data_IF_988832838146
#
_entry.id   IF_988832838146
#
_cell.length_a   1.000
_cell.length_b   1.000
_cell.length_c   1.000
_cell.angle_alpha   90.00
_cell.angle_beta   90.00
_cell.angle_gamma   90.00
#
_symmetry.space_group_name_H-M   'P 1'
#
loop_
_entity.id
_entity.type
_entity.pdbx_description
1 polymer ?
#
# COMPACT_ATOMS: atom_id res chain seq x y z
N UNK A 1 -33.19 13.44 7.31
CA UNK A 1 -32.15 12.47 6.34
C UNK A 1 -31.80 11.38 7.54
N UNK A 2 -32.17 10.15 7.22
CA UNK A 2 -31.90 8.85 8.38
C UNK A 2 -30.29 9.12 8.54
N UNK A 3 -29.76 8.45 10.22
CA UNK A 3 -29.01 8.22 10.28
C UNK A 3 -28.48 6.88 10.05
N UNK A 4 -27.30 6.70 9.01
CA UNK A 4 -27.12 5.68 8.84
C UNK A 4 -25.89 5.49 9.86
N UNK A 5 -25.95 4.21 10.40
CA UNK A 5 -24.67 3.57 11.01
C UNK A 5 -23.97 2.78 9.97
N UNK A 6 -22.56 2.29 10.53
CA UNK A 6 -21.94 1.14 9.70
C UNK A 6 -21.99 -0.08 10.15
N UNK A 7 -22.57 -1.11 9.20
CA UNK A 7 -22.67 -2.25 9.89
C UNK A 7 -21.40 -3.05 10.11
N UNK A 8 -20.36 -2.70 9.91
CA UNK A 8 -19.25 -3.24 10.12
C UNK A 8 -18.13 -2.08 11.71
N UNK A 9 -18.73 -1.84 11.82
CA UNK A 9 -18.22 -0.45 13.18
C UNK A 9 -17.79 0.27 12.86
N UNK A 10 -17.32 1.50 13.72
CA UNK A 10 -16.33 2.49 13.01
C UNK A 10 -15.27 2.29 13.55
N UNK A 11 -14.64 3.92 13.19
CA UNK A 11 -13.03 4.33 14.02
C UNK A 11 -13.12 4.43 15.37
N UNK A 12 -12.31 4.01 16.44
CA UNK A 12 -12.25 4.30 17.59
C UNK A 12 -12.14 6.34 17.78
N UNK A 13 -11.53 6.87 16.94
CA UNK A 13 -10.87 8.12 17.22
C UNK A 13 -10.62 8.29 15.25
N UNK A 14 -10.41 9.50 15.43
CA UNK A 14 -9.86 10.36 13.98
C UNK A 14 -8.49 10.17 13.79
N UNK A 15 -7.78 9.84 14.78
CA UNK A 15 -6.23 9.61 14.55
C UNK A 15 -5.99 8.08 14.31
N UNK A 16 -7.03 7.30 14.54
CA UNK A 16 -7.20 5.65 14.24
C UNK A 16 -7.31 5.44 12.78
N UNK A 17 -8.43 6.92 12.20
CA UNK A 17 -8.43 6.47 10.26
C UNK A 17 -7.09 7.08 10.37
N UNK A 18 -6.79 7.93 10.41
CA UNK A 18 -5.59 8.90 9.89
C UNK A 18 -4.42 7.57 9.89
N UNK A 19 -4.10 6.80 11.05
CA UNK A 19 -3.42 5.66 10.86
C UNK A 19 -3.53 4.77 9.78
N UNK A 20 -5.03 4.41 9.33
CA UNK A 20 -5.01 2.86 9.05
C UNK A 20 -5.25 3.75 7.50
N UNK A 21 -5.53 5.19 6.88
CA UNK A 21 -5.53 5.32 5.80
C UNK A 21 -3.79 5.15 5.34
N UNK A 22 -2.84 5.76 6.39
CA UNK A 22 -1.98 5.88 6.11
C UNK A 22 -1.46 4.41 5.92
N UNK A 23 -1.76 3.48 6.47
CA UNK A 23 -1.33 2.40 6.85
C UNK A 23 -1.54 1.32 5.43
N UNK A 24 -2.75 1.95 4.78
CA UNK A 24 -3.42 0.94 3.75
C UNK A 24 -2.15 1.88 2.47
N UNK A 25 -1.84 3.13 2.49
CA UNK A 25 -0.92 4.05 1.52
C UNK A 25 0.49 2.88 1.52
N UNK A 26 1.00 3.08 3.14
CA UNK A 26 2.36 2.53 3.29
C UNK A 26 2.47 1.28 3.47
N UNK A 27 2.88 0.57 1.98
CA UNK A 27 3.11 -1.00 2.01
C UNK A 27 4.50 -1.01 1.49
N UNK A 28 4.61 -2.50 1.22
CA UNK A 28 5.68 -3.06 0.56
C UNK A 28 6.04 -2.71 -0.85
N UNK A 29 5.04 -1.83 -1.06
CA UNK A 29 5.05 -1.04 -3.20
C UNK A 29 5.95 0.24 -2.37
N UNK A 30 6.38 0.95 -1.51
CA UNK A 30 6.85 1.97 -1.08
C UNK A 30 8.36 1.58 -0.81
N UNK A 31 8.67 0.28 -0.42
CA UNK A 31 9.95 -0.34 0.25
C UNK A 31 10.67 -0.80 -0.89
N UNK A 32 10.03 -1.69 -1.88
CA UNK A 32 10.86 -2.22 -2.98
C UNK A 32 10.54 -1.76 -3.89
N UNK A 33 9.24 -0.97 -4.46
CA UNK A 33 8.88 -0.92 -6.20
C UNK A 33 9.33 0.74 -6.32
N UNK A 34 9.20 1.83 -5.14
CA UNK A 34 9.51 2.58 -5.53
C UNK A 34 10.83 3.18 -5.52
N UNK A 35 11.70 2.80 -5.19
CA UNK A 35 12.93 2.73 -5.24
C UNK A 35 13.47 2.20 -6.24
N UNK A 36 13.06 0.96 -7.04
CA UNK A 36 13.40 0.28 -8.37
C UNK A 36 12.81 1.33 -9.41
N UNK A 37 11.82 1.78 -9.23
CA UNK A 37 11.53 2.42 -10.19
C UNK A 37 12.07 4.04 -10.18
N UNK A 38 11.83 4.51 -9.07
CA UNK A 38 12.74 5.71 -9.20
C UNK A 38 13.88 5.66 -9.80
N UNK A 39 14.91 4.11 -9.48
CA UNK A 39 16.30 4.24 -10.03
C UNK A 39 16.06 3.91 -11.34
N UNK A 40 15.06 3.50 -12.07
CA UNK A 40 14.93 3.12 -13.90
C UNK A 40 14.70 4.34 -14.62
N UNK A 41 13.63 5.19 -13.82
CA UNK A 41 13.04 6.24 -14.66
C UNK A 41 13.65 8.04 -14.17
N UNK A 42 15.10 7.79 -13.98
CA UNK A 42 15.90 9.16 -13.72
C UNK A 42 16.22 9.37 -12.30
N UNK A 43 15.49 9.63 -11.63
CA UNK A 43 15.97 9.37 -10.11
C UNK A 43 14.72 10.29 -9.72
N UNK A 44 15.04 11.45 -8.80
CA UNK A 44 14.74 12.72 -8.53
C UNK A 44 13.70 13.21 -9.35
N UNK A 45 14.26 12.88 -10.83
CA UNK A 45 13.05 13.43 -12.11
C UNK A 45 11.69 12.85 -12.27
N UNK A 46 11.82 11.16 -11.59
CA UNK A 46 10.64 10.76 -11.31
C UNK A 46 9.77 10.78 -9.99
N UNK A 47 10.51 11.07 -9.01
CA UNK A 47 10.06 11.36 -7.80
C UNK A 47 9.72 12.97 -7.76
N UNK A 48 9.90 13.52 -8.67
CA UNK A 48 8.80 15.34 -8.48
C UNK A 48 8.02 14.97 -9.72
N UNK A 49 7.76 14.32 -10.59
CA UNK A 49 6.43 13.71 -11.26
C UNK A 49 5.67 12.80 -10.20
N UNK A 50 6.16 12.15 -9.60
CA UNK A 50 5.27 11.40 -8.89
C UNK A 50 4.33 12.41 -7.60
N UNK A 51 5.32 13.11 -6.43
CA UNK A 51 4.65 14.00 -6.29
C UNK A 51 3.41 14.90 -7.01
N UNK A 52 3.82 15.36 -7.84
CA UNK A 52 3.01 16.08 -8.45
C UNK A 52 1.85 15.20 -9.08
N UNK A 53 1.87 14.20 -9.38
CA UNK A 53 0.53 13.26 -9.74
C UNK A 53 -0.31 13.15 -8.60
N UNK A 54 0.76 12.81 -6.95
CA UNK A 54 -0.27 12.44 -5.62
C UNK A 54 -0.72 13.72 -5.51
N UNK A 55 -0.19 15.14 -5.66
CA UNK A 55 -0.60 16.48 -5.14
C UNK A 55 -1.61 16.35 -6.12
N UNK A 56 -2.17 16.78 -7.02
CA UNK A 56 -3.01 17.11 -8.50
C UNK A 56 -3.78 15.72 -8.07
N UNK A 57 -3.82 14.49 -8.11
CA UNK A 57 -4.55 13.74 -8.65
C UNK A 57 -4.94 12.71 -7.32
N UNK A 58 -4.27 12.41 -6.63
CA UNK A 58 -3.58 11.37 -5.45
C UNK A 58 -4.59 12.45 -4.56
N UNK A 59 -4.49 13.05 -4.05
CA UNK A 59 -5.07 14.06 -2.68
C UNK A 59 -6.38 13.86 -3.47
N UNK A 60 -6.81 14.78 -4.49
CA UNK A 60 -8.48 14.99 -4.72
C UNK A 60 -8.88 14.04 -4.47
N UNK A 61 -8.53 12.61 -5.06
CA UNK A 61 -9.40 11.17 -5.54
C UNK A 61 -9.26 10.91 -4.13
N UNK A 62 -8.55 10.74 -3.00
CA UNK A 62 -8.41 10.25 -1.89
C UNK A 62 -9.55 11.21 -1.00
N UNK A 63 -9.75 12.22 -1.38
CA UNK A 63 -10.48 13.28 -0.42
C UNK A 63 -12.41 12.84 -1.28
N UNK A 64 -12.39 11.84 -2.52
CA UNK A 64 -13.77 12.08 -2.93
C UNK A 64 -13.72 10.45 -2.75
N UNK A 65 -13.34 9.74 -2.53
CA UNK A 65 -13.01 7.94 -2.05
C UNK A 65 -13.75 8.50 -0.61
N UNK A 66 -12.71 8.95 0.38
CA UNK A 66 -13.27 9.28 1.52
C UNK A 66 -14.77 9.63 1.98
N UNK A 67 -15.27 10.76 1.42
CA UNK A 67 -16.30 11.77 0.99
C UNK A 67 -17.48 10.25 1.00
N UNK A 68 -17.43 9.71 -0.23
CA UNK A 68 -18.23 8.70 -0.89
C UNK A 68 -18.81 7.76 0.30
N UNK A 69 -17.49 7.00 0.68
CA UNK A 69 -17.39 6.04 1.60
C UNK A 69 -17.97 6.68 2.90
N UNK A 70 -17.85 7.42 3.12
CA UNK A 70 -18.39 8.16 4.58
C UNK A 70 -19.65 8.14 4.69
N UNK A 71 -20.20 8.78 3.43
CA UNK A 71 -21.69 9.35 2.98
C UNK A 71 -22.33 8.12 2.80
N UNK A 72 -22.12 7.02 2.26
CA UNK A 72 -22.83 5.42 1.53
C UNK A 72 -22.73 4.63 2.79
N UNK A 73 -22.00 4.79 3.54
CA UNK A 73 -21.60 3.70 5.29
C UNK A 73 -21.81 1.87 4.95
N UNK A 74 -20.92 1.94 3.68
CA UNK A 74 -21.41 0.13 3.25
C UNK A 74 -20.11 0.07 2.53
N UNK A 75 -19.91 -1.09 1.59
CA UNK A 75 -18.80 -1.53 0.59
C UNK A 75 -18.79 -0.55 -0.30
N UNK A 76 -18.05 -0.65 -1.01
CA UNK A 76 -17.77 -0.03 -2.28
C UNK A 76 -19.11 0.46 -3.37
N UNK A 77 -19.59 -0.98 -3.69
CA UNK A 77 -20.58 -1.20 -4.27
C UNK A 77 -21.49 -0.85 -4.09
N UNK A 78 -22.33 -0.99 -3.15
CA UNK A 78 -23.68 -0.76 -1.91
C UNK A 78 -23.75 0.89 -1.89
N UNK A 79 -22.12 1.22 -1.21
CA UNK A 79 -22.37 3.26 -0.74
C UNK A 79 -22.29 3.80 -2.63
N UNK A 80 -21.80 3.35 -3.86
CA UNK A 80 -22.29 3.71 -4.76
C UNK A 80 -23.76 3.76 -5.67
N UNK A 81 -24.56 2.51 -4.92
CA UNK A 81 -25.87 2.66 -5.54
C UNK A 81 -26.37 3.31 -4.36
N UNK A 82 -26.42 3.44 -3.20
CA UNK A 82 -26.97 4.52 -2.51
C UNK A 82 -27.07 5.64 -2.66
N UNK A 83 -25.85 6.29 -3.31
CA UNK A 83 -25.76 7.87 -3.42
C UNK A 83 -26.07 7.94 -4.96
N UNK A 84 -26.26 7.01 -5.78
CA UNK A 84 -27.04 7.12 -7.21
C UNK A 84 -28.41 7.17 -6.60
N UNK A 85 -28.90 7.11 -5.97
CA UNK A 85 -30.57 6.36 -5.66
C UNK A 85 -30.62 7.90 -4.87
N UNK A 86 -29.98 8.20 -3.74
CA UNK A 86 -29.89 10.09 -3.03
C UNK A 86 -29.99 10.90 -4.48
N UNK A 87 -29.00 11.14 -5.17
CA UNK A 87 -28.62 12.30 -5.99
C UNK A 87 -29.93 11.86 -7.45
N UNK A 88 -30.71 11.03 -7.30
CA UNK A 88 -31.71 10.77 -8.77
C UNK A 88 -30.72 10.89 -9.98
N UNK A 89 -29.89 9.84 -10.01
CA UNK A 89 -28.47 9.80 -10.93
C UNK A 89 -28.98 8.22 -11.14
N UNK A 90 -28.09 8.16 -12.27
CA UNK A 90 -28.04 6.70 -12.76
C UNK A 90 -27.59 5.38 -12.02
N UNK A 91 -27.98 3.89 -12.02
CA UNK A 91 -27.39 2.94 -11.22
C UNK A 91 -25.98 2.38 -11.66
N UNK A 92 -25.88 2.75 -12.98
CA UNK A 92 -24.71 2.37 -14.02
C UNK A 92 -23.42 3.23 -12.49
N UNK A 93 -23.15 4.21 -12.19
CA UNK A 93 -21.80 4.25 -11.28
C UNK A 93 -21.59 3.48 -10.27
N UNK A 94 -22.31 2.42 -10.34
CA UNK A 94 -21.68 0.87 -8.92
C UNK A 94 -20.49 0.84 -9.86
N UNK A 95 -20.24 0.49 -11.47
CA UNK A 95 -19.66 0.46 -11.83
C UNK A 95 -17.96 0.49 -11.50
N UNK A 96 -18.66 1.57 -10.43
CA UNK A 96 -16.47 2.10 -9.69
C UNK A 96 -16.35 1.41 -8.26
N UNK A 97 -17.71 1.28 -8.10
CA UNK A 97 -17.72 0.12 -6.85
C UNK A 97 -16.96 -1.46 -6.85
N UNK A 98 -17.49 -1.92 -8.07
CA UNK A 98 -17.12 -2.92 -8.79
C UNK A 98 -15.91 -3.31 -9.55
N UNK A 99 -15.19 -2.34 -10.13
CA UNK A 99 -13.81 -2.22 -10.59
C UNK A 99 -13.11 -1.88 -10.29
N UNK A 100 -13.27 -1.68 -8.62
CA UNK A 100 -11.97 -0.92 -7.20
C UNK A 100 -12.26 -2.54 -6.67
N UNK A 101 -13.65 -3.35 -6.48
CA UNK A 101 -13.72 -4.65 -5.42
C UNK A 101 -12.55 -5.13 -6.34
N UNK A 102 -12.53 -5.33 -8.12
CA UNK A 102 -11.69 -6.42 -8.81
C UNK A 102 -10.75 -6.42 -8.69
N UNK A 103 -10.04 -4.95 -8.49
CA UNK A 103 -8.90 -4.68 -8.79
C UNK A 103 -8.41 -4.52 -7.37
N UNK A 104 -8.57 -4.89 -6.19
CA UNK A 104 -8.32 -5.24 -4.93
C UNK A 104 -8.16 -6.77 -4.93
N UNK A 105 -9.48 -7.40 -5.57
CA UNK A 105 -8.93 -8.58 -5.50
C UNK A 105 -7.57 -9.17 -6.56
N UNK A 106 -7.77 -8.54 -7.65
CA UNK A 106 -6.56 -8.81 -8.50
C UNK A 106 -4.94 -8.16 -7.48
N UNK A 107 -4.67 -7.10 -7.14
CA UNK A 107 -3.78 -6.87 -6.33
C UNK A 107 -3.72 -7.97 -5.60
N UNK A 108 -4.53 -8.39 -4.32
CA UNK A 108 -4.05 -9.07 -3.09
C UNK A 108 -3.68 -10.65 -3.68
N UNK A 109 -4.18 -11.18 -5.24
CA UNK A 109 -3.71 -12.52 -5.52
C UNK A 109 -1.97 -12.70 -5.52
N UNK A 110 -1.15 -11.48 -6.26
CA UNK A 110 0.18 -11.16 -6.35
C UNK A 110 0.87 -10.75 -5.38
N UNK A 111 0.15 -9.84 -3.88
CA UNK A 111 0.57 -9.19 -3.28
C UNK A 111 0.77 -10.20 -1.61
N UNK A 112 0.12 -10.93 -1.60
CA UNK A 112 0.22 -11.95 -1.10
C UNK A 112 1.20 -13.40 -1.00
N UNK A 113 1.68 -13.15 -2.46
CA UNK A 113 2.75 -14.08 -2.61
C UNK A 113 4.09 -13.44 -2.08
N UNK A 114 4.33 -11.71 -2.44
CA UNK A 114 5.66 -10.83 -1.90
C UNK A 114 5.44 -10.63 -0.63
N UNK A 115 4.57 -10.84 0.00
CA UNK A 115 3.70 -11.02 1.58
C UNK A 115 4.52 -12.36 2.09
N UNK A 116 4.37 -13.35 1.42
CA UNK A 116 4.65 -14.87 1.92
C UNK A 116 6.42 -14.41 2.20
N UNK A 117 6.85 -14.20 0.86
CA UNK A 117 8.37 -14.10 0.52
C UNK A 117 9.10 -13.14 2.01
N UNK A 118 8.01 -11.91 2.18
CA UNK A 118 8.79 -11.00 2.87
C UNK A 118 9.01 -11.92 4.25
N UNK A 119 7.85 -12.43 4.90
CA UNK A 119 7.85 -13.47 5.82
C UNK A 119 9.09 -14.42 5.99
N UNK A 120 9.03 -15.34 4.82
CA UNK A 120 10.26 -16.17 4.42
C UNK A 120 11.36 -15.55 5.58
N UNK A 121 11.51 -14.73 4.56
CA UNK A 121 13.19 -13.91 4.64
C UNK A 121 13.26 -13.37 5.82
N UNK A 122 12.33 -13.12 7.11
CA UNK A 122 12.53 -12.45 8.60
C UNK A 122 13.05 -13.84 9.03
N UNK A 123 12.43 -14.92 8.76
CA UNK A 123 12.84 -16.41 9.11
C UNK A 123 14.20 -16.82 8.93
N UNK A 124 14.65 -16.49 7.66
CA UNK A 124 16.16 -16.73 6.56
C UNK A 124 16.82 -15.82 7.64
N UNK A 125 16.42 -14.27 7.97
CA UNK A 125 17.53 -13.49 8.51
C UNK A 125 18.25 -13.75 9.53
N UNK A 126 16.88 -14.14 10.59
CA UNK A 126 17.17 -14.45 12.02
C UNK A 126 18.12 -15.51 12.19
N UNK A 127 17.79 -16.66 11.19
CA UNK A 127 18.42 -17.68 11.07
C UNK A 127 20.04 -17.76 10.58
N UNK A 128 20.57 -16.53 10.78
CA UNK A 128 22.33 -16.11 9.95
C UNK A 128 22.45 -16.39 8.90
N UNK A 129 21.52 -16.88 7.90
CA UNK A 129 21.74 -17.47 6.56
C UNK A 129 22.37 -16.25 5.72
N UNK A 130 22.42 -14.73 5.93
CA UNK A 130 22.89 -13.91 5.49
C UNK A 130 24.25 -13.27 6.31
N UNK A 131 24.74 -13.93 7.39
CA UNK A 131 25.86 -13.50 8.00
C UNK A 131 26.93 -13.91 7.45
N UNK A 132 27.91 -12.55 6.64
CA UNK A 132 28.95 -12.68 6.13
C UNK A 132 29.00 -13.22 4.13
N UNK A 133 27.59 -13.48 4.00
CA UNK A 133 27.28 -13.72 2.64
C UNK A 133 27.14 -12.69 1.63
N UNK A 134 28.07 -13.11 0.57
CA UNK A 134 28.18 -12.36 -1.02
C UNK A 134 26.64 -11.77 -1.01
N UNK A 135 27.22 -10.87 -1.97
CA UNK A 135 26.16 -10.63 -2.65
C UNK A 135 25.27 -11.72 -3.71
N UNK A 136 26.11 -12.32 -4.23
CA UNK A 136 25.97 -13.73 -5.54
C UNK A 136 25.16 -14.44 -4.37
N UNK A 137 25.91 -14.84 -3.73
CA UNK A 137 24.77 -15.75 -2.65
C UNK A 137 23.76 -15.18 -1.92
N UNK A 138 23.31 -14.00 -2.09
CA UNK A 138 21.90 -13.48 -1.42
C UNK A 138 20.95 -13.67 -3.16
N UNK A 139 21.73 -13.35 -4.29
CA UNK A 139 21.04 -13.40 -5.41
C UNK A 139 20.24 -15.01 -5.73
N UNK A 140 21.53 -15.92 -5.71
CA UNK A 140 21.43 -17.15 -5.40
C UNK A 140 20.27 -17.83 -4.80
N UNK A 141 20.53 -17.53 -3.72
CA UNK A 141 19.20 -17.96 -2.67
C UNK A 141 17.55 -17.34 -2.64
N UNK A 142 17.54 -16.05 -3.49
CA UNK A 142 16.79 -15.29 -4.16
C UNK A 142 15.96 -16.19 -4.98
N UNK A 143 16.66 -16.63 -6.15
CA UNK A 143 16.48 -17.12 -7.49
C UNK A 143 15.95 -18.64 -7.01
N UNK A 144 16.32 -19.13 -6.35
CA UNK A 144 16.40 -20.78 -5.76
C UNK A 144 14.97 -20.75 -4.74
N UNK A 145 14.62 -19.72 -4.06
CA UNK A 145 13.59 -19.29 -3.27
C UNK A 145 12.70 -19.11 -3.96
N UNK A 146 12.41 -18.49 -5.38
CA UNK A 146 11.37 -17.82 -6.43
C UNK A 146 11.20 -18.99 -7.44
N UNK A 147 12.09 -19.85 -7.42
CA UNK A 147 11.73 -20.99 -8.36
C UNK A 147 11.29 -22.25 -7.78
N UNK A 148 11.01 -22.04 -6.42
CA UNK A 148 10.40 -22.86 -5.63
C UNK A 148 8.87 -23.07 -5.66
N UNK A 149 7.95 -23.49 -6.33
CA UNK A 149 6.69 -23.56 -6.50
C UNK A 149 6.20 -23.84 -4.90
N UNK A 150 6.31 -24.95 -4.69
CA UNK A 150 6.03 -25.63 -3.16
C UNK A 150 6.21 -24.43 -2.07
N UNK A 151 7.23 -24.04 -1.70
CA UNK A 151 7.81 -22.90 -0.82
C UNK A 151 7.13 -21.82 -0.69
N UNK A 152 6.92 -21.11 -2.27
CA UNK A 152 6.25 -19.64 -2.18
C UNK A 152 4.79 -20.38 -2.12
N UNK A 153 4.13 -21.36 -2.48
CA UNK A 153 2.57 -21.63 -1.92
C UNK A 153 2.70 -21.85 -0.40
N UNK A 154 3.59 -22.52 0.90
CA UNK A 154 3.72 -22.72 1.55
C UNK A 154 3.56 -21.00 2.62
N UNK A 155 4.26 -20.47 2.03
CA UNK A 155 4.41 -18.85 2.93
C UNK A 155 3.89 -17.97 2.38
N UNK A 156 2.98 -18.27 1.17
CA UNK A 156 1.71 -17.19 0.91
C UNK A 156 0.29 -17.74 1.53
N UNK A 157 0.26 -19.11 2.19
CA UNK A 157 -0.27 -19.50 2.48
C UNK A 157 -0.65 -19.40 3.83
N UNK A 158 0.66 -19.44 4.28
CA UNK A 158 0.87 -18.66 5.98
C UNK A 158 0.26 -16.70 5.62
N UNK A 159 0.59 -16.23 4.99
CA UNK A 159 0.18 -14.87 4.89
C UNK A 159 -0.97 -14.46 5.02
N UNK A 160 -1.38 -15.66 4.14
CA UNK A 160 -2.71 -15.45 3.83
C UNK A 160 -3.94 -15.91 5.28
N UNK A 161 -3.37 -16.61 5.91
CA UNK A 161 -3.50 -17.30 7.40
C UNK A 161 -3.60 -15.93 7.79
N UNK A 162 -2.61 -15.59 8.24
CA UNK A 162 -2.48 -14.05 8.79
C UNK A 162 -3.31 -13.19 8.75
N UNK A 163 -3.06 -12.91 7.38
CA UNK A 163 -3.95 -11.54 6.81
C UNK A 163 -6.02 -12.39 7.26
N UNK A 164 -6.36 -13.30 7.21
CA UNK A 164 -7.45 -13.54 7.37
C UNK A 164 -8.12 -13.38 8.62
N UNK A 165 -6.70 -13.55 9.94
CA UNK A 165 -6.79 -13.65 11.36
C UNK A 165 -6.95 -12.34 11.30
N UNK A 166 -6.23 -11.06 11.43
CA UNK A 166 -6.78 -10.02 11.73
C UNK A 166 -7.75 -9.57 10.57
N UNK A 167 -8.41 -9.68 9.59
CA UNK A 167 -9.60 -9.50 9.07
C UNK A 167 -10.76 -10.28 10.01
N UNK A 168 -10.51 -11.02 10.94
CA UNK A 168 -11.86 -11.97 11.29
C UNK A 168 -12.07 -11.31 12.83
N UNK A 169 -10.47 -10.32 13.30
CA UNK A 169 -10.78 -9.71 14.22
C UNK A 169 -11.83 -8.24 13.98
N UNK A 170 -11.90 -8.40 12.83
CA UNK A 170 -13.26 -6.98 12.29
C UNK A 170 -12.37 -5.32 12.61
N UNK A 171 -13.26 -4.50 12.37
CA UNK A 171 -12.43 -3.11 12.41
C UNK A 171 -11.88 -2.82 13.95
N UNK A 172 -12.20 -2.75 15.38
CA UNK A 172 -11.28 -2.87 16.38
C UNK A 172 -10.63 -3.31 16.58
N UNK A 173 -10.78 -4.29 16.79
CA UNK A 173 -10.11 -5.78 17.34
C UNK A 173 -9.33 -6.08 16.51
N UNK A 174 -9.29 -6.20 15.26
CA UNK A 174 -8.26 -7.00 14.13
C UNK A 174 -7.47 -5.36 13.76
N UNK A 175 -8.01 -4.96 12.83
CA UNK A 175 -6.97 -3.68 12.06
C UNK A 175 -7.03 -2.42 12.68
N UNK A 176 -7.43 -2.20 13.70
CA UNK A 176 -7.23 -0.73 14.10
C UNK A 176 -5.84 -1.33 14.94
N UNK A 177 -6.04 -2.23 15.81
CA UNK A 177 -4.92 -2.74 16.74
C UNK A 177 -3.96 -3.05 16.14
N UNK A 178 -3.87 -3.81 14.94
CA UNK A 178 -2.80 -4.44 13.87
C UNK A 178 -1.68 -3.02 13.52
N UNK A 179 -2.56 -1.97 12.92
CA UNK A 179 -2.28 -0.56 12.13
C UNK A 179 -1.60 0.15 13.63
N UNK A 180 -2.27 0.56 14.44
CA UNK A 180 -1.58 1.10 15.57
C UNK A 180 -0.41 0.72 16.58
N UNK A 181 -0.06 -0.53 16.17
CA UNK A 181 1.43 -1.13 16.51
C UNK A 181 2.30 -1.11 15.54
N UNK A 182 1.98 -1.67 13.99
CA UNK A 182 2.81 -2.07 13.03
C UNK A 182 3.03 -0.74 12.36
N UNK A 183 2.30 0.18 12.33
CA UNK A 183 2.43 1.50 11.72
C UNK A 183 4.32 1.87 12.57
N UNK A 184 3.76 2.26 13.67
CA UNK A 184 4.83 3.22 14.36
C UNK A 184 6.15 2.25 14.34
N UNK A 185 6.06 1.22 14.16
CA UNK A 185 7.05 0.25 14.25
C UNK A 185 8.08 -0.01 13.09
N UNK A 186 6.61 -0.02 12.44
CA UNK A 186 7.28 0.59 11.00
C UNK A 186 8.50 1.73 10.32
N UNK A 187 8.05 2.75 11.01
CA UNK A 187 8.38 4.05 10.97
C UNK A 187 9.61 4.09 11.82
N UNK A 188 9.79 3.58 13.15
CA UNK A 188 11.23 3.80 13.66
C UNK A 188 11.84 2.65 13.34
N UNK A 189 11.83 1.30 12.38
CA UNK A 189 12.79 0.44 11.76
C UNK A 189 13.16 1.21 10.78
N UNK A 190 12.98 2.35 9.55
CA UNK A 190 13.13 3.09 8.94
C UNK A 190 14.33 3.51 9.39
N UNK A 191 13.84 4.44 10.57
CA UNK A 191 14.77 5.95 11.01
C UNK A 191 15.99 4.74 11.15
N UNK A 192 15.43 4.06 11.86
CA UNK A 192 16.89 3.00 12.46
C UNK A 192 17.96 2.80 10.82
N UNK A 193 17.36 1.95 10.38
CA UNK A 193 17.94 1.83 8.88
C UNK A 193 18.53 2.86 8.08
N UNK A 194 17.84 4.22 8.27
CA UNK A 194 18.46 5.61 7.44
C UNK A 194 19.74 5.72 8.48
N UNK A 195 19.57 5.63 9.58
CA UNK A 195 21.30 6.10 10.54
C UNK A 195 21.86 4.92 10.65
N UNK A 196 21.71 3.82 10.24
CA UNK A 196 22.51 2.67 9.65
C UNK A 196 23.10 3.39 8.25
N UNK A 197 22.34 3.54 7.17
CA UNK A 197 22.81 3.73 5.96
C UNK A 197 24.04 5.18 6.26
N UNK A 198 23.83 6.03 6.93
CA UNK A 198 24.57 7.13 7.26
C UNK A 198 26.35 6.48 7.44
N UNK A 199 26.06 5.65 8.08
CA UNK A 199 27.70 4.94 8.49
C UNK A 199 28.54 4.53 7.66
N UNK A 200 27.70 3.66 6.35
CA UNK A 200 28.57 2.88 5.15
C UNK A 200 29.62 3.67 4.54
N UNK A 201 29.55 4.85 4.98
CA UNK A 201 30.55 5.76 3.46
C UNK A 201 29.97 6.08 2.26
N UNK A 202 28.82 5.55 1.79
CA UNK A 202 28.24 5.47 0.51
C UNK A 202 26.88 6.74 0.31
N UNK A 203 26.44 6.80 1.72
CA UNK A 203 25.24 8.29 2.00
C UNK A 203 25.42 9.43 1.05
N UNK A 204 26.50 10.07 1.38
CA UNK A 204 26.88 11.21 -0.13
C UNK A 204 26.46 10.78 -1.61
N UNK A 205 26.87 9.63 -1.98
CA UNK A 205 26.28 9.26 -3.39
C UNK A 205 24.78 8.32 -3.57
N UNK A 206 23.69 8.22 -2.00
CA UNK A 206 22.82 8.13 -2.31
C UNK A 206 21.83 9.07 -2.33
N UNK A 207 22.47 10.22 -1.70
CA UNK A 207 21.64 11.91 -1.73
C UNK A 207 21.98 12.21 -3.32
N UNK A 208 23.34 12.72 -3.62
CA UNK A 208 23.16 12.82 -5.05
C UNK A 208 22.80 12.06 -6.07
N UNK A 209 22.10 10.72 -5.87
CA UNK A 209 21.28 10.27 -6.89
C UNK A 209 19.86 10.64 -6.24
N UNK A 210 19.05 10.66 -5.66
CA UNK A 210 18.12 11.07 -4.91
C UNK A 210 17.85 12.86 -5.00
N UNK A 211 18.84 13.68 -5.20
CA UNK A 211 18.64 15.17 -5.24
C UNK A 211 18.66 15.85 -6.64
N UNK A 212 19.57 15.00 -7.71
CA UNK A 212 20.05 15.62 -8.61
C UNK A 212 19.18 14.96 -10.00
N UNK A 213 18.59 15.96 -10.41
CA UNK A 213 17.34 15.41 -11.65
C UNK A 213 17.92 15.16 -12.90
N UNK A 214 17.91 14.26 -13.41
CA UNK A 214 18.01 13.75 -14.46
C UNK A 214 16.83 13.52 -15.53
N UNK A 215 16.25 14.55 -16.13
CA UNK A 215 15.16 14.91 -16.79
C UNK A 215 15.38 14.80 -17.94
N UNK A 216 16.85 13.89 -18.63
CA UNK A 216 16.71 12.98 -20.44
C UNK A 216 15.99 11.94 -20.11
N UNK A 217 16.29 10.98 -19.06
CA UNK A 217 15.10 10.12 -18.63
C UNK A 217 13.91 10.00 -18.35
N UNK A 218 13.83 11.30 -18.34
CA UNK A 218 11.74 11.04 -18.21
C UNK A 218 11.43 11.55 -19.26
N UNK A 219 10.62 9.94 -19.66
CA UNK A 219 9.83 10.09 -20.56
C UNK A 219 8.29 9.79 -20.78
N UNK A 220 7.18 9.94 -21.50
CA UNK A 220 6.20 10.01 -21.66
C UNK A 220 5.52 8.71 -20.60
N UNK A 221 6.34 7.59 -20.65
CA UNK A 221 5.98 6.52 -20.17
C UNK A 221 6.49 6.50 -18.86
N UNK A 222 7.53 6.42 -18.24
CA UNK A 222 7.82 7.29 -16.96
C UNK A 222 7.41 8.13 -16.22
N UNK A 223 6.21 8.87 -16.94
CA UNK A 223 5.53 9.67 -16.48
C UNK A 223 3.67 9.16 -15.94
N UNK A 224 3.63 8.53 -16.90
CA UNK A 224 2.59 7.09 -16.45
C UNK A 224 2.76 6.14 -15.92
N UNK A 225 3.98 5.73 -15.62
CA UNK A 225 4.52 4.95 -14.42
C UNK A 225 4.47 5.60 -13.32
N UNK A 226 4.88 6.83 -13.30
CA UNK A 226 4.65 8.34 -11.78
C UNK A 226 3.27 7.76 -11.74
N UNK A 227 2.54 8.37 -12.66
CA UNK A 227 1.03 8.48 -12.09
C UNK A 227 0.47 6.74 -11.73
N UNK A 228 1.03 5.73 -11.93
CA UNK A 228 0.12 4.03 -11.78
C UNK A 228 0.95 4.53 -10.31
N UNK A 229 2.00 4.76 -10.06
CA UNK A 229 2.59 4.72 -8.86
C UNK A 229 1.82 5.34 -7.71
N UNK A 230 1.39 6.63 -8.19
CA UNK A 230 0.85 7.37 -6.89
C UNK A 230 -0.44 6.64 -6.55
N UNK A 231 -1.23 6.09 -7.54
CA UNK A 231 -2.52 5.18 -7.38
C UNK A 231 -2.53 4.59 -6.72
N UNK A 232 -1.43 3.88 -6.79
CA UNK A 232 -0.93 2.21 -6.40
C UNK A 232 -0.30 2.35 -4.87
N UNK A 233 0.29 3.50 -4.68
CA UNK A 233 1.23 3.78 -2.95
C UNK A 233 -0.11 4.53 -2.54
N UNK A 234 -1.21 5.41 -2.64
CA UNK A 234 -2.52 6.12 -2.17
C UNK A 234 -3.85 4.79 -1.69
N UNK A 235 -3.26 3.36 -2.38
CA UNK A 235 -4.52 2.39 -2.58
C UNK A 235 -5.55 2.98 -3.21
N UNK A 236 -5.57 4.17 -4.29
CA UNK A 236 -6.90 4.64 -4.70
C UNK A 236 -7.08 3.64 -5.97
N UNK A 237 -8.53 4.02 -6.40
CA UNK A 237 -9.28 3.39 -7.47
C UNK A 237 -10.20 1.73 -6.98
N UNK A 238 -9.11 1.32 -6.17
CA UNK A 238 -9.41 -0.04 -5.69
C UNK A 238 -10.84 -0.46 -4.45
N UNK A 239 -11.02 1.19 -4.03
CA UNK A 239 -12.38 1.14 -3.01
C UNK A 239 -11.61 0.70 -1.36
N UNK A 240 -10.55 0.88 -1.24
CA UNK A 240 -9.77 0.39 0.31
C UNK A 240 -9.75 1.86 1.20
N UNK A 241 -9.90 2.32 0.32
CA UNK A 241 -10.17 4.08 1.27
C UNK A 241 -11.31 4.23 1.01
N UNK A 242 -12.13 4.34 -0.25
CA UNK A 242 -13.62 4.40 0.05
C UNK A 242 -14.53 3.51 1.38
N UNK A 243 -14.05 2.24 1.66
CA UNK A 243 -14.37 1.35 2.46
C UNK A 243 -13.95 1.61 4.06
N UNK A 244 -12.65 2.38 4.49
CA UNK A 244 -11.99 3.00 5.02
C UNK A 244 -13.08 4.05 5.74
N UNK A 245 -13.31 5.24 5.12
CA UNK A 245 -13.86 5.93 4.58
C UNK A 245 -15.84 5.91 5.62
N UNK A 246 -16.19 4.65 5.06
CA UNK A 246 -17.00 4.32 5.78
C UNK A 246 -17.15 4.10 7.01
N UNK A 247 -15.77 4.08 7.34
CA UNK A 247 -15.74 3.79 8.98
C UNK A 247 -15.43 4.86 9.93
N UNK A 248 -15.49 6.06 8.82
CA UNK A 248 -15.30 7.33 10.37
C UNK A 248 -16.58 7.65 10.81
N UNK A 249 -16.82 8.19 11.69
CA UNK A 249 -18.04 8.42 12.54
C UNK A 249 -18.75 9.77 11.94
N UNK A 250 -19.67 10.56 12.26
CA UNK A 250 -20.21 11.62 12.10
C UNK A 250 -19.36 12.95 12.46
#
# INVERSE_FOLDING_TARGET
MSDRQSIHGQWSSRWTFILAATGAAVGLGNIWKFPYLTGQNGGSAFVLVYILCVAALGIPLMMAEILLGRRGRSTPIRSMQILAEETNTTQWWQIVGWSGTLAGMLILSYYSVIGGWTLAYIFKSAGGTFSGASGQFAAETFSNFVGSGTTLSIWHTIFMVLTMGVVAGGVKGGLERAIQFLMPTLFFLLLLMVAYSMTTGFFGKGLEFLFTPDFSKLTGASMLTAMGQAFFSLSLGMGTIMIYGSYVPK
#
